data_IF_564993121929
#
_entry.id   IF_564993121929
#
_cell.length_a   1.000
_cell.length_b   1.000
_cell.length_c   1.000
_cell.angle_alpha   90.00
_cell.angle_beta   90.00
_cell.angle_gamma   90.00
#
_symmetry.space_group_name_H-M   'P 1'
#
loop_
_entity.id
_entity.type
_entity.pdbx_description
1 polymer ?
#
# COMPACT_ATOMS: atom_id res chain seq x y z
N UNK A 1 -52.81 55.63 -4.84
CA UNK A 1 -51.83 54.30 -5.92
C UNK A 1 -52.49 53.04 -5.77
N UNK A 2 -51.80 52.77 -7.39
CA UNK A 2 -52.48 51.39 -7.87
C UNK A 2 -53.46 50.18 -7.03
N UNK A 3 -54.65 49.75 -7.60
CA UNK A 3 -55.54 48.42 -7.38
C UNK A 3 -54.95 47.84 -8.97
N UNK A 4 -55.13 46.23 -8.03
CA UNK A 4 -55.83 45.08 -8.75
C UNK A 4 -55.21 45.19 -10.46
N UNK A 5 -54.45 43.92 -10.51
CA UNK A 5 -54.37 43.11 -11.77
C UNK A 5 -54.45 41.77 -11.23
N UNK A 6 -55.48 40.55 -12.08
CA UNK A 6 -55.65 39.29 -11.64
C UNK A 6 -54.40 38.06 -12.13
N UNK A 7 -54.43 37.02 -11.15
CA UNK A 7 -54.22 35.90 -11.70
C UNK A 7 -54.57 35.03 -13.04
N UNK A 8 -53.92 34.95 -13.96
CA UNK A 8 -54.10 34.05 -14.84
C UNK A 8 -52.98 32.84 -15.14
N UNK A 9 -53.15 31.54 -14.06
CA UNK A 9 -52.84 30.28 -14.63
C UNK A 9 -52.75 29.67 -15.66
N UNK A 10 -51.44 29.31 -16.07
CA UNK A 10 -51.14 28.10 -17.25
C UNK A 10 -50.31 27.31 -16.59
N UNK A 11 -50.96 25.92 -16.28
CA UNK A 11 -50.33 24.91 -16.23
C UNK A 11 -49.87 24.68 -17.56
N UNK A 12 -48.19 23.87 -17.50
CA UNK A 12 -47.60 23.31 -18.25
C UNK A 12 -46.77 21.73 -17.42
N UNK A 13 -47.29 21.20 -17.99
CA UNK A 13 -46.55 19.69 -17.55
C UNK A 13 -45.84 19.26 -18.68
N UNK A 14 -44.24 18.82 -18.01
CA UNK A 14 -43.32 18.53 -18.72
C UNK A 14 -42.61 17.52 -18.23
N UNK A 15 -42.59 16.27 -18.24
CA UNK A 15 -41.62 15.36 -17.91
C UNK A 15 -40.06 15.38 -18.22
N UNK A 16 -39.14 15.86 -18.06
CA UNK A 16 -37.89 14.84 -18.33
C UNK A 16 -37.30 13.95 -17.24
N UNK A 17 -36.68 13.54 -17.86
CA UNK A 17 -35.99 11.49 -16.95
C UNK A 17 -34.48 11.87 -17.21
N UNK A 18 -34.06 11.28 -15.92
CA UNK A 18 -32.69 10.67 -15.66
C UNK A 18 -31.31 11.85 -15.50
N UNK A 19 -30.91 11.51 -14.35
CA UNK A 19 -29.91 12.17 -13.52
C UNK A 19 -29.19 10.88 -13.96
N UNK A 20 -28.10 11.27 -14.65
CA UNK A 20 -27.15 9.75 -14.45
C UNK A 20 -26.15 10.34 -14.04
N UNK A 21 -25.97 9.97 -12.94
CA UNK A 21 -24.83 10.33 -11.89
C UNK A 21 -23.40 9.40 -12.46
N UNK A 22 -22.64 10.40 -13.34
CA UNK A 22 -21.44 9.33 -13.95
C UNK A 22 -20.72 9.78 -12.71
N UNK A 23 -19.91 8.91 -11.93
CA UNK A 23 -19.07 8.91 -10.61
C UNK A 23 -17.67 8.42 -11.10
N UNK A 24 -17.25 9.51 -12.15
CA UNK A 24 -16.15 8.88 -12.36
C UNK A 24 -14.85 9.08 -11.19
N UNK A 25 -14.98 7.85 -11.51
CA UNK A 25 -13.77 7.54 -9.91
C UNK A 25 -12.25 7.78 -10.85
N UNK A 26 -11.74 9.20 -10.72
CA UNK A 26 -10.40 9.40 -10.58
C UNK A 26 -9.21 8.73 -10.07
N UNK A 27 -9.34 7.31 -10.19
CA UNK A 27 -7.88 7.31 -10.12
C UNK A 27 -6.65 7.60 -10.06
N UNK A 28 -6.48 8.02 -8.69
CA UNK A 28 -5.05 9.28 -8.70
C UNK A 28 -4.09 8.15 -8.82
N UNK A 29 -3.47 8.08 -10.03
CA UNK A 29 -2.18 7.35 -10.56
C UNK A 29 -1.30 8.91 -9.76
N UNK A 30 -0.61 7.72 -8.85
CA UNK A 30 0.54 8.48 -7.80
C UNK A 30 1.63 9.08 -8.67
N UNK A 31 2.17 10.11 -9.05
CA UNK A 31 2.92 10.91 -10.09
C UNK A 31 3.99 10.57 -8.99
N UNK A 32 4.82 9.47 -9.54
CA UNK A 32 6.70 9.41 -8.62
C UNK A 32 6.81 10.81 -8.82
N UNK A 33 7.04 11.37 -6.94
CA UNK A 33 7.86 12.66 -7.19
C UNK A 33 9.59 12.71 -7.27
N UNK A 34 9.98 13.36 -8.28
CA UNK A 34 11.36 12.86 -8.21
C UNK A 34 12.11 13.56 -7.07
N UNK A 35 13.05 12.72 -6.41
CA UNK A 35 13.31 13.49 -5.26
C UNK A 35 13.12 13.12 -4.01
N UNK A 36 12.04 11.94 -3.86
CA UNK A 36 11.60 10.86 -2.24
C UNK A 36 11.83 9.85 -3.67
N UNK A 37 13.14 8.90 -2.56
CA UNK A 37 13.37 8.16 -2.53
C UNK A 37 12.04 6.72 -3.46
N UNK A 38 12.41 5.52 -3.72
CA UNK A 38 11.43 4.40 -4.26
C UNK A 38 10.39 4.53 -2.94
N UNK A 39 9.55 4.25 -3.01
CA UNK A 39 8.87 4.44 -1.60
C UNK A 39 8.37 2.54 -1.65
N UNK A 40 9.09 1.98 -0.11
CA UNK A 40 8.87 1.16 0.38
C UNK A 40 7.16 0.88 1.33
N UNK A 41 6.88 2.11 2.03
CA UNK A 41 5.34 2.05 2.88
C UNK A 41 4.50 1.27 1.60
N UNK A 42 3.39 0.35 2.22
CA UNK A 42 2.62 -0.23 1.70
C UNK A 42 2.50 -2.07 2.48
N UNK A 43 1.61 -2.37 1.35
CA UNK A 43 1.56 -4.01 1.38
C UNK A 43 2.59 -4.82 0.11
N UNK A 44 3.02 -5.84 0.48
CA UNK A 44 3.70 -6.69 -0.62
C UNK A 44 3.91 -7.98 -0.39
N UNK A 45 4.05 -8.62 -1.07
CA UNK A 45 4.19 -10.39 -0.99
C UNK A 45 5.53 -10.45 -1.65
N UNK A 46 6.20 -11.54 -1.28
CA UNK A 46 7.32 -12.22 -1.95
C UNK A 46 7.08 -13.89 -1.66
N UNK A 47 6.90 -14.73 -2.54
CA UNK A 47 7.52 -16.51 -2.64
C UNK A 47 8.78 -17.00 -2.41
N UNK A 48 8.74 -17.57 -1.03
CA UNK A 48 10.02 -18.03 -0.91
C UNK A 48 9.16 -19.60 -0.75
N UNK A 49 10.66 -20.79 -1.56
CA UNK A 49 10.40 -22.10 -1.47
C UNK A 49 8.84 -22.48 -1.69
N UNK A 50 7.56 -21.92 -2.68
CA UNK A 50 6.64 -22.14 -2.94
C UNK A 50 5.40 -21.66 -2.19
N UNK A 51 6.07 -21.10 -1.09
CA UNK A 51 4.79 -20.45 -0.14
C UNK A 51 4.92 -18.85 0.30
N UNK A 52 3.76 -18.49 -0.11
CA UNK A 52 3.96 -16.68 0.08
C UNK A 52 4.66 -16.09 1.52
N UNK A 53 5.29 -14.91 1.29
CA UNK A 53 5.40 -14.31 2.35
C UNK A 53 4.67 -12.60 2.56
N UNK A 54 4.17 -12.23 3.31
CA UNK A 54 3.41 -11.33 3.33
C UNK A 54 4.36 -10.09 3.87
N UNK A 55 4.05 -8.97 3.69
CA UNK A 55 4.94 -7.65 4.79
C UNK A 55 4.49 -6.07 4.54
N UNK A 56 3.89 -5.71 5.50
CA UNK A 56 3.55 -4.04 5.70
C UNK A 56 4.68 -3.55 6.08
N UNK A 57 4.66 -2.36 5.42
CA UNK A 57 5.52 -1.34 5.77
C UNK A 57 4.32 0.13 6.39
N UNK A 58 4.79 0.44 7.36
CA UNK A 58 4.55 2.31 7.05
C UNK A 58 5.88 2.96 7.63
N UNK A 59 6.30 4.33 6.88
CA UNK A 59 7.17 5.38 7.05
C UNK A 59 7.00 6.83 7.57
N UNK A 60 7.54 6.99 8.51
CA UNK A 60 7.51 8.17 9.28
C UNK A 60 8.59 8.65 9.00
N UNK A 61 9.03 9.62 8.35
CA UNK A 61 10.43 10.07 7.79
C UNK A 61 11.09 9.24 7.40
N UNK A 62 12.07 9.36 7.78
CA UNK A 62 13.70 8.22 7.25
C UNK A 62 13.59 6.91 8.24
N UNK A 63 12.08 6.77 9.05
CA UNK A 63 11.78 5.93 9.87
C UNK A 63 10.90 4.60 9.28
N UNK A 64 10.72 3.38 9.33
CA UNK A 64 9.84 2.24 8.75
C UNK A 64 9.58 1.81 10.15
N UNK A 65 8.34 1.10 10.28
CA UNK A 65 8.23 0.14 11.07
C UNK A 65 7.13 -0.70 10.27
N UNK A 66 6.60 -2.02 10.17
CA UNK A 66 6.27 -2.98 9.58
C UNK A 66 5.78 -4.55 10.48
N UNK A 67 5.10 -5.52 9.75
CA UNK A 67 5.24 -6.19 10.11
C UNK A 67 5.25 -7.42 9.62
N UNK A 68 5.97 -8.82 9.05
CA UNK A 68 6.75 -9.64 8.06
C UNK A 68 6.06 -10.96 8.41
N UNK A 69 5.52 -11.88 7.44
CA UNK A 69 4.93 -12.69 7.98
C UNK A 69 5.50 -14.19 6.94
N UNK A 70 6.42 -14.93 7.48
CA UNK A 70 6.94 -15.42 6.71
C UNK A 70 6.62 -17.65 7.12
N UNK A 71 6.32 -17.72 6.24
CA UNK A 71 5.77 -19.49 6.00
C UNK A 71 6.98 -20.06 7.01
N UNK A 72 6.51 -20.84 8.21
CA UNK A 72 7.28 -21.87 8.43
C UNK A 72 7.48 -23.50 7.97
N UNK A 73 8.31 -23.74 6.94
CA UNK A 73 7.91 -25.06 6.47
C UNK A 73 8.08 -26.30 7.20
N UNK A 74 8.19 -26.16 8.38
CA UNK A 74 9.47 -27.59 8.94
C UNK A 74 7.57 -27.52 9.96
N UNK A 75 7.38 -26.10 10.85
CA UNK A 75 5.90 -26.32 11.24
C UNK A 75 4.78 -26.51 10.83
N UNK A 76 4.63 -26.23 9.53
CA UNK A 76 3.78 -26.06 8.75
C UNK A 76 2.68 -24.34 9.63
N UNK A 77 3.57 -23.79 10.15
CA UNK A 77 2.76 -22.57 10.97
C UNK A 77 3.58 -21.45 10.10
N UNK A 78 3.60 -20.21 10.40
CA UNK A 78 3.70 -18.95 10.41
C UNK A 78 4.24 -18.49 11.26
N UNK A 79 5.46 -17.19 11.18
CA UNK A 79 6.18 -16.60 12.38
C UNK A 79 6.04 -15.07 11.61
N UNK A 80 5.50 -14.26 12.63
CA UNK A 80 5.02 -13.40 12.64
C UNK A 80 6.28 -12.01 12.84
N UNK A 81 7.05 -11.10 12.50
CA UNK A 81 7.63 -9.70 12.65
C UNK A 81 7.32 -8.78 13.17
N UNK A 82 7.41 -8.02 13.92
CA UNK A 82 7.61 -6.70 14.06
C UNK A 82 8.32 -6.16 14.02
N UNK A 83 8.86 -5.38 13.39
CA UNK A 83 10.02 -4.98 12.05
C UNK A 83 10.28 -3.57 12.69
N UNK A 84 11.39 -2.55 13.22
CA UNK A 84 11.53 -1.45 12.89
C UNK A 84 12.98 -0.77 12.49
N UNK A 85 13.12 0.08 11.95
CA UNK A 85 14.23 0.16 10.58
C UNK A 85 14.30 1.86 9.88
N UNK A 86 15.20 1.51 9.10
CA UNK A 86 15.30 3.37 8.78
C UNK A 86 15.26 2.76 7.01
N UNK A 87 15.34 3.90 6.41
CA UNK A 87 15.40 3.61 5.05
C UNK A 87 16.32 4.66 4.48
N UNK A 88 17.70 5.03 3.66
CA UNK A 88 18.57 5.71 3.45
C UNK A 88 18.53 5.63 1.66
N UNK A 89 18.00 6.60 1.31
CA UNK A 89 17.51 6.61 -0.71
C UNK A 89 16.56 5.35 -1.08
N UNK A 90 17.07 4.72 -1.29
CA UNK A 90 16.39 3.30 -2.22
C UNK A 90 16.57 2.04 -1.33
N UNK A 91 17.45 2.36 -0.22
CA UNK A 91 18.01 1.07 0.87
C UNK A 91 17.29 1.60 2.11
N UNK A 92 16.80 -0.24 2.91
CA UNK A 92 16.31 0.01 4.17
C UNK A 92 16.85 -1.30 4.82
N UNK A 93 16.47 -0.89 6.12
CA UNK A 93 17.05 -1.86 6.68
C UNK A 93 15.86 -2.35 8.22
N UNK A 94 15.66 -2.91 8.74
CA UNK A 94 14.67 -3.21 10.05
C UNK A 94 14.86 -4.55 10.93
N UNK A 95 14.92 -3.89 11.82
CA UNK A 95 15.12 -5.46 12.78
C UNK A 95 13.91 -5.55 13.82
N UNK A 96 13.83 -7.20 13.70
CA UNK A 96 12.89 -7.66 14.65
C UNK A 96 13.59 -8.06 16.15
N UNK A 97 12.69 -7.83 17.46
CA UNK A 97 13.45 -7.22 18.58
C UNK A 97 14.21 -8.52 19.21
N UNK A 98 13.94 -9.73 18.49
CA UNK A 98 14.97 -11.16 19.19
C UNK A 98 16.28 -10.96 17.97
N UNK A 99 15.81 -10.21 17.06
CA UNK A 99 17.73 -10.20 16.31
C UNK A 99 17.60 -10.85 14.73
N UNK A 100 16.04 -11.23 14.40
CA UNK A 100 16.32 -11.25 12.72
C UNK A 100 16.16 -9.96 12.60
N UNK A 101 17.28 -9.62 11.14
CA UNK A 101 16.91 -8.72 10.29
C UNK A 101 16.42 -8.92 8.83
N UNK A 102 16.14 -7.67 8.45
CA UNK A 102 15.38 -7.36 6.91
C UNK A 102 16.43 -6.63 6.20
N UNK A 103 16.94 -6.81 5.40
CA UNK A 103 17.81 -5.44 4.45
C UNK A 103 17.96 -5.49 2.79
N UNK A 104 17.26 -4.50 2.50
CA UNK A 104 16.44 -4.60 1.10
C UNK A 104 16.99 -2.76 0.27
N UNK A 105 16.38 -2.97 -0.75
CA UNK A 105 16.63 -2.17 -1.93
C UNK A 105 15.86 -1.95 -2.64
N UNK A 106 14.45 -0.68 -2.47
CA UNK A 106 13.52 -0.60 -4.11
C UNK A 106 14.08 -0.53 -4.96
N UNK A 107 13.41 -1.52 -5.97
CA UNK A 107 14.54 -1.34 -7.24
C UNK A 107 13.14 -0.67 -8.76
N UNK A 108 11.91 -0.71 -7.58
CA UNK A 108 10.98 0.03 -8.56
C UNK A 108 9.77 0.38 -8.00
N UNK A 109 8.83 0.79 -8.59
CA UNK A 109 7.46 1.90 -8.03
C UNK A 109 6.70 -0.06 -7.44
N UNK A 110 6.81 -1.04 -7.73
CA UNK A 110 6.34 -2.33 -7.29
C UNK A 110 7.19 -3.35 -6.92
N UNK A 111 8.22 -3.00 -6.66
CA UNK A 111 9.16 -3.69 -6.69
C UNK A 111 10.33 -3.07 -5.35
N UNK A 112 10.65 -4.28 -4.28
CA UNK A 112 11.73 -4.43 -4.07
C UNK A 112 12.68 -5.91 -3.30
N UNK A 113 14.03 -5.70 -3.32
CA UNK A 113 15.04 -6.90 -3.42
C UNK A 113 15.29 -7.20 -2.01
N UNK A 114 15.09 -7.85 -1.18
CA UNK A 114 15.41 -7.76 -0.06
C UNK A 114 16.06 -9.19 0.37
N UNK A 115 16.84 -9.35 1.65
CA UNK A 115 17.21 -10.31 2.64
C UNK A 115 17.02 -10.40 3.76
N UNK A 116 16.29 -11.34 3.96
CA UNK A 116 15.64 -11.52 5.62
C UNK A 116 16.74 -12.73 6.22
N UNK A 117 17.60 -12.24 7.14
CA UNK A 117 18.67 -12.81 8.23
C UNK A 117 17.80 -13.32 9.08
N UNK A 118 17.32 -14.60 9.53
CA UNK A 118 16.73 -15.02 10.67
C UNK A 118 18.08 -14.95 12.18
N UNK A 119 17.18 -14.99 12.86
CA UNK A 119 18.70 -15.20 14.47
C UNK A 119 19.08 -16.41 14.09
N UNK A 120 18.88 -16.90 13.90
CA UNK A 120 19.35 -18.55 13.37
C UNK A 120 18.91 -19.12 12.23
N UNK A 121 19.97 -19.68 11.47
CA UNK A 121 19.24 -20.36 9.74
C UNK A 121 19.71 -19.17 8.79
N UNK A 122 19.53 -20.13 7.53
CA UNK A 122 19.41 -19.85 6.39
C UNK A 122 18.82 -18.20 6.24
N UNK A 123 19.30 -17.27 5.47
CA UNK A 123 19.14 -16.32 5.02
C UNK A 123 18.09 -16.56 3.99
N UNK A 124 17.06 -15.64 4.07
CA UNK A 124 15.86 -15.82 2.53
C UNK A 124 16.34 -14.74 1.63
N UNK A 125 16.12 -15.25 0.45
CA UNK A 125 16.33 -13.77 -0.63
C UNK A 125 14.90 -13.94 -0.92
N UNK A 126 13.96 -12.57 -0.91
CA UNK A 126 12.67 -11.69 -0.67
C UNK A 126 12.68 -10.77 -2.41
N UNK A 127 12.05 -11.29 -3.31
CA UNK A 127 11.97 -10.56 -4.46
C UNK A 127 10.34 -9.63 -3.68
N UNK A 128 9.76 -8.99 -3.37
CA UNK A 128 9.00 -8.22 -2.98
C UNK A 128 8.22 -7.21 -4.18
N UNK A 129 6.70 -7.87 -4.27
CA UNK A 129 6.16 -7.32 -5.32
C UNK A 129 5.10 -6.78 -4.53
N UNK A 130 4.43 -5.52 -4.90
CA UNK A 130 3.48 -4.68 -4.00
C UNK A 130 2.17 -5.49 -4.39
N UNK A 131 1.37 -5.42 -3.61
CA UNK A 131 -0.06 -5.71 -3.23
C UNK A 131 -0.98 -4.94 -3.91
N UNK A 132 -1.67 -4.60 -4.97
CA UNK A 132 -2.42 -3.31 -5.34
C UNK A 132 -3.56 -3.65 -4.50
N UNK A 133 -3.99 -2.21 -4.30
CA UNK A 133 -5.54 -1.77 -3.26
C UNK A 133 -5.09 -1.83 -2.39
N UNK A 134 -4.06 -1.86 -1.48
CA UNK A 134 -4.19 -1.48 -0.25
C UNK A 134 -3.80 -0.31 0.53
#
# INVERSE_FOLDING_TARGET
>A
MKGSLRYVSVLATGSLLALLMLSAGTARAGKDIPGLGKEIAGQWTATVLGQEVTASFTRQGDMISGVIVIPDIVSGGSNTYHVAGVVLGDDFAAQHGSGHLLKGTVVGPNEAHAVFTPKSGPALNLVLKRRPGS
#
